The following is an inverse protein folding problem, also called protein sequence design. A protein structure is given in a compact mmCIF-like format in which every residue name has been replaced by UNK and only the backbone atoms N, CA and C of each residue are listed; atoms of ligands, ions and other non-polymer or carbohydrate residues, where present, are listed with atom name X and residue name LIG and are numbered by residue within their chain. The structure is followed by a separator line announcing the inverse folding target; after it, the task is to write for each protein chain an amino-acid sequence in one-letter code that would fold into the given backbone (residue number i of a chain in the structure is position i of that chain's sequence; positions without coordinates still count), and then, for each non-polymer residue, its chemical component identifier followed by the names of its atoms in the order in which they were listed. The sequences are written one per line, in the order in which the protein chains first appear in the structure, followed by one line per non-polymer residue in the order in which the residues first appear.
data_IF_556203832434
#
_entry.id   IF_556203832434
#
_cell.length_a   1.000
_cell.length_b   1.000
_cell.length_c   1.000
_cell.angle_alpha   90.00
_cell.angle_beta   90.00
_cell.angle_gamma   90.00
#
_symmetry.space_group_name_H-M   'P 1'
#
loop_
_entity.id
_entity.type
_entity.pdbx_description
1 polymer ?
#
# COMPACT_ATOMS: atom_id res chain seq x y z
N UNK A 1 5.46 13.50 -6.50
CA UNK A 1 4.59 12.51 -7.57
C UNK A 1 5.30 11.52 -7.80
N UNK A 2 4.91 9.98 -8.06
CA UNK A 2 5.37 9.26 -8.45
C UNK A 2 5.69 8.86 -9.63
N UNK A 3 7.55 9.12 -10.05
CA UNK A 3 7.88 9.14 -11.06
C UNK A 3 7.86 7.93 -11.90
N UNK A 4 6.76 7.77 -12.71
CA UNK A 4 6.69 6.04 -13.34
C UNK A 4 7.81 5.64 -14.20
N UNK A 5 8.40 6.47 -14.64
CA UNK A 5 9.87 5.57 -15.56
C UNK A 5 10.42 5.13 -14.26
N UNK A 6 10.35 5.36 -13.01
CA UNK A 6 11.64 4.49 -12.20
C UNK A 6 10.50 3.22 -12.26
N UNK A 7 9.46 2.49 -12.54
CA UNK A 7 9.04 1.67 -12.19
C UNK A 7 9.45 0.46 -12.76
N UNK A 8 8.69 -0.55 -12.18
CA UNK A 8 9.26 -2.25 -12.88
C UNK A 8 7.97 -2.22 -14.42
N UNK A 9 9.26 -3.20 -15.20
CA UNK A 9 8.67 -3.01 -17.02
C UNK A 9 7.39 -3.62 -16.98
N UNK A 10 7.10 -4.70 -15.69
CA UNK A 10 5.79 -5.74 -15.78
C UNK A 10 5.23 -5.11 -14.72
N UNK A 11 3.81 -6.29 -14.51
CA UNK A 11 2.88 -6.24 -13.37
C UNK A 11 3.44 -7.50 -12.78
N UNK A 12 3.67 -7.72 -11.41
CA UNK A 12 3.86 -8.85 -11.13
C UNK A 12 2.57 -9.78 -10.24
N UNK A 13 2.20 -10.81 -9.97
CA UNK A 13 1.30 -11.53 -9.25
C UNK A 13 2.01 -12.25 -8.16
N UNK A 14 1.85 -11.57 -6.81
CA UNK A 14 2.53 -12.23 -5.11
C UNK A 14 1.55 -12.23 -4.86
N UNK A 15 1.53 -13.23 -3.82
CA UNK A 15 0.76 -14.16 -3.05
C UNK A 15 0.22 -12.84 -1.54
N UNK A 16 -0.76 -12.53 -0.94
CA UNK A 16 -0.75 -11.49 -0.46
C UNK A 16 -0.20 -11.71 0.73
N UNK A 17 0.06 -12.62 1.45
CA UNK A 17 0.37 -13.71 2.54
C UNK A 17 1.65 -13.78 2.37
N UNK A 18 2.32 -13.48 0.96
CA UNK A 18 3.74 -13.92 1.18
C UNK A 18 4.44 -12.60 1.35
N UNK A 19 3.80 -11.67 0.85
CA UNK A 19 3.96 -9.83 0.55
C UNK A 19 3.82 -9.74 2.51
N UNK A 20 3.04 -9.94 3.33
CA UNK A 20 3.10 -9.41 4.40
C UNK A 20 3.69 -10.62 5.47
N UNK A 21 4.23 -11.61 5.07
CA UNK A 21 5.38 -12.22 5.70
C UNK A 21 6.94 -11.78 5.49
N UNK A 22 6.58 -10.92 4.55
CA UNK A 22 8.25 -10.08 4.18
C UNK A 22 8.16 -8.94 5.01
N UNK A 23 7.39 -8.46 5.64
CA UNK A 23 6.88 -7.62 6.79
C UNK A 23 6.86 -6.01 5.84
N UNK A 24 7.02 -5.84 4.73
CA UNK A 24 7.02 -4.55 4.14
C UNK A 24 5.71 -3.73 4.43
N UNK A 25 4.52 -4.08 5.00
CA UNK A 25 3.58 -3.00 5.36
C UNK A 25 3.95 -2.50 7.05
N UNK A 26 3.63 -0.51 6.16
CA UNK A 26 3.76 0.11 7.83
C UNK A 26 2.79 -0.04 9.07
N UNK A 27 3.65 -0.83 10.28
CA UNK A 27 3.31 -0.79 11.59
C UNK A 27 2.82 0.12 12.19
N UNK A 28 1.62 0.66 12.57
CA UNK A 28 0.58 1.71 13.26
C UNK A 28 0.56 1.27 14.46
N UNK A 29 -0.08 2.22 15.49
CA UNK A 29 -0.59 2.01 16.79
C UNK A 29 -1.89 1.14 17.05
N UNK A 30 -2.14 0.44 15.92
CA UNK A 30 -2.85 -0.87 15.37
C UNK A 30 -2.55 -2.11 14.71
N UNK A 31 -1.08 -2.04 15.07
CA UNK A 31 -0.58 -3.38 14.37
C UNK A 31 -0.27 -3.43 13.15
N UNK A 32 -0.10 -4.69 12.58
CA UNK A 32 0.23 -5.14 11.24
C UNK A 32 -0.75 -4.81 9.80
N UNK A 33 -0.38 -4.01 9.12
CA UNK A 33 -1.49 -3.88 8.29
C UNK A 33 -2.86 -2.63 8.31
N UNK A 34 -3.43 -2.48 7.61
CA UNK A 34 -4.79 -1.29 7.29
C UNK A 34 -6.16 -2.40 7.68
N UNK A 35 -6.36 -2.59 8.69
CA UNK A 35 -8.01 -2.96 8.99
C UNK A 35 -8.80 -2.18 9.02
N UNK A 36 -10.26 -2.75 8.71
CA UNK A 36 -11.51 -2.04 9.16
C UNK A 36 -11.68 -0.77 10.02
N UNK A 37 -11.10 -1.53 11.09
CA UNK A 37 -10.64 -0.78 12.80
C UNK A 37 -9.58 0.23 11.97
N UNK A 38 -8.67 0.21 11.60
CA UNK A 38 -7.71 1.70 11.37
C UNK A 38 -7.86 2.02 10.14
N UNK A 39 -8.87 1.78 9.13
CA UNK A 39 -8.60 2.09 7.81
C UNK A 39 -8.90 3.86 7.47
N UNK A 40 -7.80 4.11 6.49
CA UNK A 40 -7.84 5.28 6.65
C UNK A 40 -7.07 6.56 7.72
N UNK A 41 -6.86 5.92 8.71
CA UNK A 41 -6.43 6.81 9.96
C UNK A 41 -4.81 7.22 9.73
N UNK A 42 -4.92 8.78 10.27
CA UNK A 42 -3.81 9.36 10.62
C UNK A 42 -3.30 9.89 8.59
N UNK A 43 -4.12 9.79 8.01
CA UNK A 43 -3.78 10.73 6.79
C UNK A 43 -4.59 12.16 7.03
N UNK A 44 -4.37 13.41 6.25
CA UNK A 44 -4.87 14.76 6.11
C UNK A 44 -5.87 14.45 5.30
N UNK A 45 -5.70 13.98 4.46
CA UNK A 45 -6.83 13.69 3.28
C UNK A 45 -8.24 13.01 3.87
N UNK A 46 -8.20 12.22 4.77
CA UNK A 46 -8.99 11.46 5.36
C UNK A 46 -9.24 12.08 6.83
N UNK A 47 -8.62 13.42 7.20
CA UNK A 47 -8.95 13.63 8.07
C UNK A 47 -10.65 14.42 8.67
N UNK A 48 -11.10 14.78 7.93
CA UNK A 48 -12.73 15.19 7.68
C UNK A 48 -13.65 14.15 7.68
N UNK A 49 -13.23 12.58 7.50
CA UNK A 49 -14.06 11.80 8.01
C UNK A 49 -14.59 11.07 9.18
N UNK A 50 -15.32 10.88 9.61
CA UNK A 50 -15.86 10.00 10.51
C UNK A 50 -15.48 8.68 10.36
N UNK A 51 -15.38 8.12 11.57
CA UNK A 51 -15.07 6.57 11.93
C UNK A 51 -16.07 5.67 10.47
N UNK A 52 -17.25 5.94 11.09
CA UNK A 52 -18.34 5.40 9.65
C UNK A 52 -17.98 5.91 8.17
N UNK A 53 -17.76 6.77 7.91
CA UNK A 53 -17.37 7.03 6.57
C UNK A 53 -15.85 6.12 6.13
N UNK A 54 -14.94 5.99 6.62
CA UNK A 54 -13.80 4.95 6.71
C UNK A 54 -13.99 3.94 6.41
N UNK A 55 -15.13 3.44 7.88
CA UNK A 55 -15.24 1.87 7.50
C UNK A 55 -16.29 1.89 6.48
N UNK A 56 -17.05 2.74 5.85
CA UNK A 56 -17.97 2.18 4.63
C UNK A 56 -17.03 2.55 3.41
N UNK A 57 -16.18 3.30 3.45
CA UNK A 57 -15.13 3.37 2.32
C UNK A 57 -14.22 1.94 2.30
N UNK A 58 -13.89 1.08 3.35
CA UNK A 58 -12.97 0.09 3.54
C UNK A 58 -14.63 -0.78 2.73
N UNK A 59 -15.29 -0.78 3.27
CA UNK A 59 -16.80 -2.05 2.65
C UNK A 59 -16.65 -2.13 0.89
N UNK A 60 -16.79 -0.77 0.71
CA UNK A 60 -17.42 -0.42 -0.77
C UNK A 60 -16.07 -0.88 -1.71
N UNK A 61 -14.44 -0.68 -0.73
CA UNK A 61 -13.32 -1.32 -1.89
C UNK A 61 -13.66 -2.61 -1.52
N UNK A 62 -13.50 -3.46 -0.70
CA UNK A 62 -13.78 -5.09 -0.38
C UNK A 62 -15.24 -5.66 -1.39
N UNK A 63 -16.36 -4.83 -1.28
CA UNK A 63 -17.10 -5.44 -2.22
C UNK A 63 -16.87 -5.04 -3.44
N UNK A 64 -15.99 -3.74 -4.00
CA UNK A 64 -15.70 -3.90 -5.35
C UNK A 64 -14.39 -4.90 -5.53
N UNK A 65 -13.71 -5.57 -4.89
CA UNK A 65 -12.63 -6.38 -5.14
C UNK A 65 -13.50 -7.66 -5.37
N UNK A 66 -14.25 -7.85 -4.42
CA UNK A 66 -15.33 -9.31 -4.36
C UNK A 66 -15.72 -9.42 -5.86
N UNK A 67 -16.68 -8.18 -6.46
CA UNK A 67 -17.17 -8.56 -7.25
C UNK A 67 -16.65 -8.43 -8.39
N UNK A 68 -16.18 -7.38 -8.62
CA UNK A 68 -15.14 -7.00 -10.07
C UNK A 68 -13.65 -7.58 -10.00
N UNK A 69 -13.40 -8.27 -9.14
CA UNK A 69 -11.96 -8.99 -9.34
C UNK A 69 -10.78 -7.54 -8.47
N UNK A 70 -9.60 -7.74 -8.56
CA UNK A 70 -8.74 -6.66 -8.56
C UNK A 70 -8.27 -5.92 -9.68
N UNK A 71 -8.77 -4.69 -9.58
CA UNK A 71 -8.46 -3.59 -10.18
C UNK A 71 -6.56 -3.72 -10.67
N UNK A 72 -6.34 -4.10 -11.72
CA UNK A 72 -4.64 -3.99 -11.89
C UNK A 72 -4.43 -2.62 -12.49
N UNK A 73 -5.04 -1.41 -12.63
CA UNK A 73 -4.56 0.07 -13.29
C UNK A 73 -3.75 0.37 -11.67
N UNK A 74 -4.28 -0.29 -10.39
CA UNK A 74 -4.09 0.08 -9.00
C UNK A 74 -3.61 -0.74 -8.52
N UNK A 75 -2.29 -1.42 -8.70
CA UNK A 75 -1.78 -2.53 -8.19
C UNK A 75 -1.28 -1.76 -6.77
N UNK A 76 -0.58 -2.70 -5.94
CA UNK A 76 -0.29 -2.00 -4.69
C UNK A 76 1.48 -2.17 -5.32
N UNK A 77 1.87 -1.09 -4.91
CA UNK A 77 3.07 -0.15 -4.95
C UNK A 77 4.26 -0.57 -3.81
N UNK A 78 5.05 -1.89 -4.46
CA UNK A 78 6.08 -1.75 -3.43
C UNK A 78 7.42 -0.81 -3.67
N UNK A 79 7.97 0.10 -3.11
CA UNK A 79 9.19 0.84 -3.32
C UNK A 79 10.49 0.69 -2.29
N UNK A 80 11.60 0.72 -2.76
CA UNK A 80 12.57 -0.23 -3.16
C UNK A 80 13.39 1.09 -2.75
N UNK A 81 14.26 0.24 -1.43
CA UNK A 81 14.93 1.18 -0.86
C UNK A 81 16.81 0.96 -0.67
N UNK A 82 17.42 0.90 -1.89
CA UNK A 82 18.56 0.23 -2.45
C UNK A 82 19.96 1.18 -1.85
N UNK A 83 19.65 2.21 -0.55
CA UNK A 83 20.67 2.59 -0.16
C UNK A 83 20.17 2.35 1.05
N UNK A 84 20.44 1.34 2.16
CA UNK A 84 20.11 0.74 2.99
C UNK A 84 19.15 0.87 4.30
N UNK A 85 18.05 1.19 3.44
CA UNK A 85 16.46 1.32 3.98
C UNK A 85 16.09 0.07 3.78
N UNK A 86 14.92 -0.24 4.34
CA UNK A 86 13.99 -1.51 4.25
C UNK A 86 12.89 -1.37 2.97
N UNK A 87 12.84 -2.01 2.51
CA UNK A 87 11.63 -2.22 1.28
C UNK A 87 10.32 -2.17 1.81
N UNK A 88 9.35 -1.08 1.58
CA UNK A 88 8.11 -1.13 1.88
C UNK A 88 6.68 -0.82 1.30
N UNK A 89 5.47 -1.15 1.27
CA UNK A 89 4.48 -0.90 0.47
C UNK A 89 4.57 0.90 0.71
N UNK A 90 4.48 1.65 -0.49
CA UNK A 90 4.24 2.31 -0.49
C UNK A 90 2.57 2.80 -0.35
N UNK A 91 2.16 2.09 -1.70
CA UNK A 91 0.45 2.64 -2.00
C UNK A 91 -0.37 0.81 -2.07
N UNK A 92 -1.19 0.69 -0.97
CA UNK A 92 -2.40 -0.11 -1.77
C UNK A 92 -2.76 -1.04 -0.04
N UNK A 93 -1.94 -0.57 0.70
CA UNK A 93 -2.14 -1.44 2.16
C UNK A 93 -3.45 -1.69 2.43
N UNK A 94 -4.70 -1.35 2.18
CA UNK A 94 -6.17 -1.43 2.45
C UNK A 94 -6.42 -2.28 1.53
N UNK A 95 -6.05 -2.16 0.18
CA UNK A 95 -5.85 -3.51 -1.15
C UNK A 95 -5.25 -4.64 -0.30
N UNK A 96 -4.24 -4.51 0.24
CA UNK A 96 -3.74 -6.25 0.49
C UNK A 96 -4.34 -6.62 1.84
N UNK A 97 -5.05 -5.85 2.75
CA UNK A 97 -5.15 -6.32 3.92
C UNK A 97 -6.76 -7.35 2.89
N UNK A 98 -7.98 -6.35 2.30
CA UNK A 98 -8.80 -6.95 1.86
C UNK A 98 -8.47 -7.84 0.64
N UNK A 99 -7.54 -8.13 0.05
CA UNK A 99 -6.99 -9.58 -0.41
C UNK A 99 -6.92 -10.72 0.28
N UNK A 100 -5.94 -10.43 1.33
CA UNK A 100 -6.14 -11.87 2.60
C UNK A 100 -7.01 -11.53 2.60
N UNK A 101 -8.35 -11.15 3.62
CA UNK A 101 -9.23 -11.27 3.98
C UNK A 101 -10.20 -11.76 2.75
N UNK A 102 -10.35 -11.46 2.03
CA UNK A 102 -11.37 -12.70 0.47
C UNK A 102 -10.55 -13.97 0.00
N UNK A 103 -9.23 -13.92 0.48
CA UNK A 103 -8.63 -15.34 0.57
C UNK A 103 -8.07 -15.61 -1.06
N UNK A 104 -7.74 -14.28 -1.54
CA UNK A 104 -7.24 -14.49 -3.27
C UNK A 104 -5.65 -14.84 -2.96
N UNK A 105 -5.95 -15.74 -4.28
CA UNK A 105 -4.45 -16.32 -4.18
C UNK A 105 -3.46 -15.55 -4.84
N UNK A 106 -3.39 -14.30 -5.39
CA UNK A 106 -2.74 -13.38 -5.68
C UNK A 106 -3.01 -12.02 -5.92
N UNK A 107 -1.94 -11.00 -5.82
CA UNK A 107 -2.14 -9.26 -5.99
C UNK A 107 -1.72 -9.03 -7.18
N UNK A 108 -1.91 -8.05 -8.18
CA UNK A 108 -1.25 -7.22 -8.56
C UNK A 108 -0.26 -6.62 -8.20
N UNK A 109 1.16 -6.60 -8.69
CA UNK A 109 2.58 -5.83 -7.79
C UNK A 109 3.12 -4.74 -8.73
N UNK A 110 3.33 -3.63 -8.55
CA UNK A 110 4.89 -3.13 -9.35
C UNK A 110 5.55 -1.99 -8.41
N UNK A 111 7.03 -2.40 -8.45
CA UNK A 111 8.01 -2.15 -7.75
C UNK A 111 8.37 -0.72 -8.18
N UNK A 112 8.43 0.35 -7.21
CA UNK A 112 8.98 1.70 -7.40
C UNK A 112 10.35 1.69 -7.24
N UNK A 113 11.20 2.95 -7.64
CA UNK A 113 12.74 3.23 -7.08
C UNK A 113 12.49 4.40 -5.64
N UNK A 114 13.13 4.34 -4.86
CA UNK A 114 13.13 5.25 -3.71
C UNK A 114 14.02 6.56 -4.90
N UNK A 115 12.53 7.57 -4.72
CA UNK A 115 13.29 8.71 -5.09
C UNK A 115 13.07 9.98 -4.23
N UNK A 116 13.52 10.23 -3.37
CA UNK A 116 13.92 10.94 -2.25
C UNK A 116 15.53 10.60 -1.67
N UNK A 117 16.06 11.72 -0.86
CA UNK A 117 17.29 11.58 0.01
C UNK A 117 17.38 12.40 0.77
N UNK A 118 17.91 12.21 1.89
CA UNK A 118 18.06 12.96 3.09
C UNK A 118 19.27 13.72 3.11
N UNK A 119 19.51 15.28 3.10
CA UNK A 119 19.56 15.99 2.21
C UNK A 119 20.95 16.48 4.14
N UNK A 120 21.93 16.88 3.84
CA UNK A 120 22.78 17.27 4.99
C UNK A 120 22.23 18.35 6.17
N UNK A 121 20.89 19.07 5.46
CA UNK A 121 19.63 19.97 6.53
C UNK A 121 18.55 19.18 6.97
N UNK A 122 18.94 17.93 7.09
CA UNK A 122 17.72 17.24 7.75
C UNK A 122 16.58 17.61 7.14
N UNK A 123 16.55 17.35 5.53
CA UNK A 123 15.57 17.36 4.88
C UNK A 123 15.02 16.16 3.64
N UNK A 124 14.04 15.33 3.34
CA UNK A 124 14.02 15.12 2.44
C UNK A 124 13.65 15.92 1.21
N UNK A 125 14.07 15.44 0.39
CA UNK A 125 14.59 16.23 -1.02
C UNK A 125 14.32 15.21 -2.04
N UNK A 126 13.60 15.45 -2.97
CA UNK A 126 13.29 14.29 -4.40
C UNK A 126 15.10 14.44 -5.01
N UNK A 127 15.56 13.24 -5.37
CA UNK A 127 16.57 12.50 -6.14
C UNK A 127 16.68 13.02 -7.78
#
# INVERSE_FOLDING_TARGET
MIDYTKTSSKLYHINPHYLRKLGLERYGKGGVGRHRDNAYDGKEETSHLTREEREARYDELKESIETCGFNEEYPILIMLRREGGEDRIFEGHHRLNIAIELGLETVPVRFIEWQKEYNAKGRWVDK
#
